data_IF_468820184329
#
_entry.id   IF_468820184329
#
_cell.length_a   1.000
_cell.length_b   1.000
_cell.length_c   1.000
_cell.angle_alpha   90.00
_cell.angle_beta   90.00
_cell.angle_gamma   90.00
#
_symmetry.space_group_name_H-M   'P 1'
#
loop_
_entity.id
_entity.type
_entity.pdbx_description
1 polymer ?
#
# COMPACT_ATOMS: atom_id res chain seq x y z
N UNK A 1 -8.96 13.76 17.06
CA UNK A 1 -8.15 13.50 16.45
C UNK A 1 -7.20 12.40 16.40
N UNK A 2 -8.33 11.04 16.58
CA UNK A 2 -7.89 9.79 16.44
C UNK A 2 -7.65 9.52 15.07
N UNK A 3 -8.24 10.28 14.35
CA UNK A 3 -8.32 9.76 12.35
C UNK A 3 -6.74 10.65 11.75
N UNK A 4 -6.51 10.53 12.60
CA UNK A 4 -5.02 11.22 12.20
C UNK A 4 -3.33 10.49 12.62
N UNK A 5 -3.70 9.41 13.46
CA UNK A 5 -3.17 8.64 14.19
C UNK A 5 -3.19 6.81 13.82
N UNK A 6 -2.23 6.04 13.34
CA UNK A 6 -2.31 4.94 13.53
C UNK A 6 -2.00 3.77 14.65
N UNK A 7 -2.13 2.59 14.62
CA UNK A 7 -1.28 1.41 15.36
C UNK A 7 0.12 1.59 14.67
N UNK A 8 1.02 1.78 15.65
CA UNK A 8 2.23 1.33 15.45
C UNK A 8 2.14 -0.41 15.70
N UNK A 9 3.14 -0.66 14.79
CA UNK A 9 4.17 -2.15 15.35
C UNK A 9 5.14 -2.38 16.29
N UNK A 10 4.75 -2.97 17.34
CA UNK A 10 5.85 -3.23 18.69
C UNK A 10 7.22 -3.73 17.71
N UNK A 11 8.11 -3.36 18.94
CA UNK A 11 9.46 -3.88 18.76
C UNK A 11 9.60 -5.49 18.58
N UNK A 12 8.66 -6.04 19.59
CA UNK A 12 8.26 -7.39 19.95
C UNK A 12 7.95 -7.69 18.28
N UNK A 13 6.50 -7.24 17.74
CA UNK A 13 5.86 -7.89 16.48
C UNK A 13 6.69 -8.13 15.25
N UNK A 14 8.04 -7.11 15.63
CA UNK A 14 8.85 -6.52 14.35
C UNK A 14 9.44 -8.08 14.43
N UNK A 15 10.28 -7.97 15.64
CA UNK A 15 11.18 -9.36 15.88
C UNK A 15 10.33 -10.22 15.44
N UNK A 16 9.45 -10.90 16.20
CA UNK A 16 8.13 -12.09 15.62
C UNK A 16 8.36 -12.30 14.15
N UNK A 17 7.97 -11.33 13.41
CA UNK A 17 7.82 -11.62 12.13
C UNK A 17 9.30 -11.97 11.57
N UNK A 18 10.83 -11.72 12.02
CA UNK A 18 11.73 -12.00 11.53
C UNK A 18 12.17 -13.71 11.70
N UNK A 19 11.17 -13.82 13.24
CA UNK A 19 11.32 -15.23 13.42
C UNK A 19 10.35 -16.49 13.00
N UNK A 20 8.93 -16.02 12.80
CA UNK A 20 8.03 -17.02 12.35
C UNK A 20 8.68 -17.64 10.94
N UNK A 21 8.97 -16.93 9.68
CA UNK A 21 9.03 -17.69 8.77
C UNK A 21 10.64 -17.94 8.69
N UNK A 22 10.93 -19.44 8.32
CA UNK A 22 11.56 -20.58 7.99
C UNK A 22 12.36 -19.85 6.42
N UNK A 23 11.95 -18.97 5.88
CA UNK A 23 12.18 -17.87 4.67
C UNK A 23 13.37 -16.92 5.15
N UNK A 24 14.26 -16.91 4.52
CA UNK A 24 15.36 -15.96 4.18
C UNK A 24 15.06 -14.98 4.24
N UNK A 25 15.75 -13.60 4.89
CA UNK A 25 15.10 -12.33 4.70
C UNK A 25 14.35 -11.84 3.49
N UNK A 26 15.49 -12.25 2.48
CA UNK A 26 15.19 -11.28 0.83
C UNK A 26 14.34 -12.12 0.54
N UNK A 27 14.13 -13.26 0.57
CA UNK A 27 12.81 -13.86 0.02
C UNK A 27 11.74 -13.64 0.96
N UNK A 28 11.50 -13.15 1.80
CA UNK A 28 10.19 -12.34 2.86
C UNK A 28 10.24 -10.88 2.23
N UNK A 29 11.47 -10.37 1.81
CA UNK A 29 11.24 -8.78 1.46
C UNK A 29 10.62 -8.92 -0.17
N UNK A 30 10.85 -10.12 -1.20
CA UNK A 30 10.53 -10.31 -2.45
C UNK A 30 9.18 -10.20 -2.04
N UNK A 31 8.58 -11.24 -1.42
CA UNK A 31 7.11 -12.09 -0.93
C UNK A 31 6.70 -10.45 -0.79
N UNK A 32 7.11 -9.83 0.28
CA UNK A 32 6.29 -8.21 0.45
C UNK A 32 6.00 -7.42 -0.71
N UNK A 33 6.92 -6.94 -1.14
CA UNK A 33 7.23 -6.45 -2.30
C UNK A 33 5.97 -6.73 -3.18
N UNK A 34 5.94 -7.87 -3.86
CA UNK A 34 5.10 -8.15 -5.00
C UNK A 34 4.08 -8.16 -4.53
N UNK A 35 3.61 -8.95 -3.63
CA UNK A 35 1.97 -8.68 -3.25
C UNK A 35 1.96 -7.60 -2.92
N UNK A 36 2.86 -6.38 -2.51
CA UNK A 36 2.10 -4.86 -2.26
C UNK A 36 2.08 -4.27 -3.39
N UNK A 37 3.03 -4.81 -4.56
CA UNK A 37 2.70 -4.47 -6.06
C UNK A 37 0.96 -4.63 -6.84
N UNK A 38 0.84 -6.00 -6.49
CA UNK A 38 -0.23 -7.06 -6.89
C UNK A 38 -1.36 -6.57 -6.59
N UNK A 39 -1.31 -5.90 -4.85
CA UNK A 39 -2.23 -4.94 -4.53
C UNK A 39 -3.07 -3.44 -5.14
N UNK A 40 -1.42 -3.04 -5.86
CA UNK A 40 -1.73 -2.13 -6.27
C UNK A 40 -2.16 -1.76 -7.78
N UNK A 41 -1.68 -2.75 -8.52
CA UNK A 41 -1.98 -3.18 -9.91
C UNK A 41 -3.99 -3.76 -9.77
N UNK A 42 -3.68 -4.66 -9.16
CA UNK A 42 -5.24 -4.88 -8.77
C UNK A 42 -6.14 -3.32 -8.48
N UNK A 43 -5.53 -2.78 -7.90
CA UNK A 43 -6.50 -1.33 -7.32
C UNK A 43 -6.76 -0.49 -8.89
N UNK A 44 -5.74 -0.39 -9.29
CA UNK A 44 -5.62 0.57 -10.80
C UNK A 44 -6.49 -0.27 -11.69
N UNK A 45 -6.70 -1.70 -12.17
CA UNK A 45 -7.48 -2.07 -12.90
C UNK A 45 -8.84 -1.80 -12.41
N UNK A 46 -9.24 -1.95 -11.09
CA UNK A 46 -10.38 -2.22 -10.77
C UNK A 46 -10.92 -0.65 -10.59
N UNK A 47 -10.29 0.04 -11.40
CA UNK A 47 -10.11 1.68 -10.88
C UNK A 47 -10.52 2.57 -9.14
N UNK A 48 -10.16 2.27 -8.54
CA UNK A 48 -10.09 1.86 -7.10
C UNK A 48 -9.57 2.92 -6.80
N UNK A 49 -9.92 4.52 -6.06
CA UNK A 49 -8.98 5.41 -5.59
C UNK A 49 -7.87 5.20 -5.43
N UNK A 50 -6.77 5.71 -5.12
CA UNK A 50 -5.20 5.50 -4.93
C UNK A 50 -5.33 5.61 -3.42
N UNK A 51 -6.18 5.96 -2.68
CA UNK A 51 -6.20 5.99 -0.95
C UNK A 51 -6.89 4.23 -0.43
N UNK A 52 -8.11 4.26 -0.74
CA UNK A 52 -8.64 2.74 -0.96
C UNK A 52 -7.86 1.40 -0.99
N UNK A 53 -6.65 1.39 -2.34
CA UNK A 53 -5.58 0.84 -2.38
C UNK A 53 -4.61 0.70 -0.83
N UNK A 54 -3.88 2.25 -1.09
CA UNK A 54 -2.96 2.21 0.00
C UNK A 54 -3.18 1.60 1.10
N UNK A 55 -4.85 1.85 1.55
CA UNK A 55 -5.49 1.50 2.75
C UNK A 55 -4.77 -0.28 2.51
N UNK A 56 -5.67 -0.53 1.89
CA UNK A 56 -5.10 -2.38 1.48
C UNK A 56 -4.00 -2.95 1.74
N UNK A 57 -2.65 -2.11 1.04
CA UNK A 57 -1.83 -2.25 1.16
C UNK A 57 -0.92 -1.96 2.90
N UNK A 58 -1.49 -0.92 3.45
CA UNK A 58 -1.55 -0.92 5.03
C UNK A 58 -2.02 -1.80 5.87
N UNK A 59 -3.42 -2.38 5.57
CA UNK A 59 -3.65 -3.78 6.18
C UNK A 59 -3.22 -4.74 6.07
N UNK A 60 -2.94 -5.22 4.50
CA UNK A 60 -1.70 -6.61 4.50
C UNK A 60 -0.69 -6.46 5.38
N UNK A 61 0.14 -5.40 5.15
CA UNK A 61 1.28 -5.09 6.30
C UNK A 61 0.98 -5.32 7.68
N UNK A 62 0.19 -4.54 7.88
CA UNK A 62 -0.51 -5.02 9.15
C UNK A 62 -0.57 -6.60 10.00
N UNK A 63 -1.56 -7.14 8.84
CA UNK A 63 -1.83 -8.52 8.90
C UNK A 63 -0.45 -9.28 9.17
N UNK A 64 0.31 -9.29 8.01
CA UNK A 64 2.06 -10.13 8.46
C UNK A 64 2.52 -9.46 9.89
N UNK A 65 2.12 -8.64 10.25
CA UNK A 65 2.60 -8.76 11.96
C UNK A 65 2.66 -9.30 12.46
N UNK A 66 1.07 -10.10 12.47
CA UNK A 66 0.40 -10.61 13.53
C UNK A 66 0.43 -12.01 13.32
N UNK A 67 0.31 -12.85 11.72
CA UNK A 67 0.26 -13.83 11.22
C UNK A 67 1.42 -13.99 10.24
N UNK A 68 1.67 -15.83 10.62
CA UNK A 68 3.38 -16.00 9.27
C UNK A 68 3.00 -15.31 7.85
N UNK A 69 3.89 -15.52 7.28
CA UNK A 69 3.53 -15.27 6.01
C UNK A 69 3.60 -16.14 4.81
N UNK A 70 3.47 -17.53 5.56
CA UNK A 70 3.08 -18.54 4.63
C UNK A 70 1.72 -19.03 5.27
N UNK A 71 1.10 -18.76 6.30
CA UNK A 71 -0.24 -18.64 6.53
C UNK A 71 -1.04 -19.17 5.00
N UNK A 72 -0.97 -17.95 4.24
CA UNK A 72 -2.06 -18.04 3.41
C UNK A 72 -1.60 -17.84 1.68
N UNK A 73 -2.18 -17.72 1.20
CA UNK A 73 -2.18 -18.02 -0.60
C UNK A 73 -1.86 -16.24 -0.65
N UNK A 74 -0.47 -15.49 -1.25
CA UNK A 74 -0.57 -14.25 -1.25
C UNK A 74 -1.63 -13.51 -2.07
N UNK A 75 -1.70 -14.34 -3.31
CA UNK A 75 -3.03 -13.54 -4.20
C UNK A 75 -4.37 -13.68 -3.78
N UNK A 76 -4.79 -14.53 -2.52
CA UNK A 76 -6.00 -14.99 -2.39
C UNK A 76 -6.33 -13.42 -1.49
N UNK A 77 -5.48 -13.37 -0.52
CA UNK A 77 -4.96 -12.89 1.03
C UNK A 77 -4.80 -11.42 0.22
N UNK A 78 -4.32 -10.66 -0.52
CA UNK A 78 -4.33 -9.44 -1.78
C UNK A 78 -5.56 -9.44 -2.21
N UNK A 79 -6.53 -10.38 -2.38
CA UNK A 79 -7.67 -9.74 -2.97
C UNK A 79 -8.52 -9.78 -1.70
N UNK A 80 -8.82 -10.19 -0.36
CA UNK A 80 -9.03 -10.47 0.28
C UNK A 80 -9.25 -9.19 1.11
N UNK A 81 -8.07 -8.62 1.40
CA UNK A 81 -7.73 -7.32 1.95
C UNK A 81 -7.95 -6.07 1.24
N UNK A 82 -8.36 -6.07 -0.54
CA UNK A 82 -8.54 -4.86 -1.03
C UNK A 82 -9.64 -4.92 -1.26
N UNK A 83 -10.50 -6.26 -1.29
CA UNK A 83 -12.23 -6.03 -1.04
C UNK A 83 -12.34 -5.24 0.11
N UNK A 84 -11.66 -5.96 1.29
CA UNK A 84 -12.30 -5.30 2.34
C UNK A 84 -12.12 -4.19 2.57
N UNK A 85 -11.11 -3.29 2.34
CA UNK A 85 -11.00 -2.02 2.14
C UNK A 85 -12.01 -1.30 1.18
N UNK A 86 -12.28 -1.80 -0.29
CA UNK A 86 -13.06 -0.95 -0.88
C UNK A 86 -14.61 -1.15 -0.57
N UNK A 87 -15.05 -2.01 0.48
CA UNK A 87 -16.20 -2.51 1.04
C UNK A 87 -16.30 -0.96 2.05
N UNK A 88 -15.13 -0.86 2.50
CA UNK A 88 -15.61 0.17 3.71
C UNK A 88 -15.00 1.30 3.40
N UNK A 89 -14.76 1.37 1.73
CA UNK A 89 -14.94 2.81 1.29
C UNK A 89 -15.45 3.50 0.44
N UNK A 90 -15.20 4.60 -0.30
CA UNK A 90 -16.00 5.27 -0.65
C UNK A 90 -16.57 4.58 -2.30
N UNK A 91 -15.66 3.84 -2.33
CA UNK A 91 -16.58 2.51 -3.89
C UNK A 91 -15.71 1.11 -4.03
N UNK A 92 -16.82 1.09 -3.35
CA UNK A 92 -17.45 -0.63 -3.21
C UNK A 92 -16.89 -1.52 -4.32
N UNK A 93 -15.90 -2.50 -4.76
CA UNK A 93 -15.46 -3.21 -5.70
C UNK A 93 -16.52 -4.72 -5.55
N UNK A 94 -17.22 -5.19 -6.77
CA UNK A 94 -17.99 -6.23 -6.07
C UNK A 94 -17.10 -7.66 -6.45
N UNK A 95 -17.47 -8.41 -5.99
CA UNK A 95 -16.29 -10.00 -5.89
C UNK A 95 -16.03 -10.60 -6.47
N UNK A 96 -16.81 -10.67 -8.15
CA UNK A 96 -16.72 -10.66 -9.20
C UNK A 96 -15.88 -9.66 -10.12
N UNK A 97 -16.13 -9.03 -9.99
CA UNK A 97 -14.71 -7.79 -10.64
C UNK A 97 -13.50 -7.67 -9.72
N UNK A 98 -13.53 -8.54 -8.42
CA UNK A 98 -12.39 -8.48 -8.22
C UNK A 98 -11.83 -9.75 -8.75
N UNK A 99 -12.62 -10.79 -8.64
CA UNK A 99 -12.17 -12.45 -9.25
C UNK A 99 -11.35 -12.28 -10.37
N UNK A 100 -12.20 -11.52 -11.35
CA UNK A 100 -12.16 -10.97 -13.07
C UNK A 100 -10.41 -10.56 -12.88
N UNK A 101 -10.47 -9.32 -12.16
CA UNK A 101 -8.99 -8.64 -12.26
C UNK A 101 -7.89 -9.23 -11.40
N UNK A 102 -7.99 -10.56 -10.38
CA UNK A 102 -7.08 -11.65 -10.17
C UNK A 102 -7.00 -12.60 -10.80
N UNK A 103 -8.03 -12.89 -11.62
CA UNK A 103 -7.83 -14.17 -12.79
C UNK A 103 -6.55 -13.68 -14.15
N UNK A 104 -7.51 -11.99 -13.93
CA UNK A 104 -6.51 -11.15 -15.46
C UNK A 104 -4.84 -11.43 -14.75
N UNK A 105 -4.58 -11.02 -13.65
CA UNK A 105 -3.19 -10.20 -13.23
C UNK A 105 -2.60 -12.03 -12.99
N UNK A 106 -3.00 -12.82 -12.83
CA UNK A 106 -2.29 -13.94 -12.97
C UNK A 106 -2.19 -14.86 -13.96
N UNK A 107 -2.92 -14.35 -14.90
CA UNK A 107 -2.56 -14.70 -16.66
C UNK A 107 -1.25 -14.45 -16.68
N UNK A 108 -0.74 -15.28 -17.62
CA UNK A 108 0.57 -15.19 -18.28
C UNK A 108 0.22 -13.80 -19.25
N UNK A 109 -0.72 -13.38 -19.50
CA UNK A 109 -1.00 -12.09 -20.11
C UNK A 109 -0.72 -10.88 -19.44
N UNK A 110 -0.70 -11.25 -18.02
CA UNK A 110 -0.40 -10.39 -17.44
C UNK A 110 1.38 -9.54 -17.65
N UNK A 111 1.36 -8.08 -17.71
CA UNK A 111 2.78 -7.32 -17.75
C UNK A 111 3.44 -7.06 -16.55
N UNK A 112 2.33 -7.65 -15.38
CA UNK A 112 3.17 -7.72 -13.99
C UNK A 112 4.28 -8.40 -13.53
N UNK A 113 4.07 -10.12 -14.12
CA UNK A 113 4.88 -11.33 -13.86
C UNK A 113 5.60 -11.46 -14.57
N UNK A 114 5.31 -10.71 -15.77
CA UNK A 114 6.23 -11.39 -17.22
C UNK A 114 8.04 -11.00 -17.18
N UNK A 115 8.77 -12.08 -17.47
CA UNK A 115 9.73 -12.23 -17.13
C UNK A 115 10.27 -11.42 -18.54
N UNK A 116 11.45 -10.47 -18.54
CA UNK A 116 12.15 -10.00 -19.51
C UNK A 116 12.94 -11.04 -20.29
N UNK A 117 11.88 -11.47 -21.26
CA UNK A 117 13.37 -12.36 -22.20
C UNK A 117 13.51 -11.67 -22.81
N UNK A 118 15.13 -11.89 -22.41
CA UNK A 118 16.39 -11.40 -23.40
C UNK A 118 16.64 -12.70 -24.26
N UNK A 119 15.63 -12.81 -25.34
CA UNK A 119 16.38 -14.06 -26.60
C UNK A 119 14.82 -14.15 -27.22
N UNK A 120 14.91 -13.39 -28.58
CA UNK A 120 14.59 -13.74 -30.20
C UNK A 120 14.19 -14.88 -30.55
N UNK A 121 13.01 -14.91 -29.50
CA UNK A 121 11.84 -16.30 -30.04
C UNK A 121 10.40 -15.80 -28.88
N UNK A 122 10.61 -14.96 -29.27
CA UNK A 122 8.83 -14.30 -28.62
C UNK A 122 8.10 -14.41 -29.78
N UNK A 123 7.57 -15.44 -30.01
CA UNK A 123 6.16 -15.32 -30.47
C UNK A 123 5.36 -14.46 -29.85
N UNK A 124 4.72 -13.52 -30.21
CA UNK A 124 3.75 -12.38 -29.44
C UNK A 124 2.90 -13.39 -29.23
N UNK A 125 2.39 -13.80 -27.67
CA UNK A 125 1.21 -13.91 -27.24
C UNK A 125 0.50 -13.50 -27.21
N UNK A 126 -0.61 -13.01 -28.81
CA UNK A 126 -1.79 -12.11 -28.80
C UNK A 126 -2.59 -12.45 -27.68
N UNK A 127 -2.91 -11.34 -27.24
CA UNK A 127 -3.95 -11.36 -26.24
C UNK A 127 -4.98 -12.12 -26.74
N UNK A 128 -5.79 -12.91 -26.37
CA UNK A 128 -6.75 -13.83 -26.62
C UNK A 128 -8.03 -12.60 -27.27
N UNK A 129 -8.46 -12.66 -28.05
CA UNK A 129 -9.45 -11.72 -28.76
C UNK A 129 -10.95 -11.03 -28.27
N UNK A 130 -10.81 -12.37 -27.39
CA UNK A 130 -12.06 -12.59 -26.68
C UNK A 130 -12.28 -12.68 -25.07
N UNK A 131 -12.97 -11.48 -24.59
CA UNK A 131 -12.94 -10.99 -23.05
C UNK A 131 -13.26 -12.09 -22.16
N UNK A 132 -14.24 -13.05 -22.43
CA UNK A 132 -14.91 -14.45 -21.72
C UNK A 132 -13.56 -15.10 -21.26
N UNK A 133 -12.13 -15.38 -22.12
CA UNK A 133 -11.16 -16.30 -21.39
C UNK A 133 -10.41 -15.49 -20.13
N UNK A 134 -10.79 -14.04 -19.63
CA UNK A 134 -10.61 -13.49 -18.41
C UNK A 134 -11.43 -13.83 -17.67
N UNK A 135 -12.27 -14.00 -17.58
CA UNK A 135 -13.53 -14.40 -16.56
C UNK A 135 -13.50 -15.88 -15.94
N UNK A 136 -13.33 -16.02 -14.81
CA UNK A 136 -13.60 -17.50 -13.90
C UNK A 136 -14.76 -18.24 -14.40
N UNK A 137 -15.01 -19.31 -14.78
CA UNK A 137 -15.46 -20.69 -14.77
C UNK A 137 -16.79 -20.13 -13.15
N UNK A 138 -17.83 -20.43 -13.60
CA UNK A 138 -18.59 -20.33 -12.48
C UNK A 138 -18.32 -21.12 -11.47
N UNK A 139 -17.94 -22.48 -11.47
CA UNK A 139 -17.03 -23.18 -9.87
C UNK A 139 -15.97 -22.46 -9.30
N UNK A 140 -14.63 -22.09 -10.27
CA UNK A 140 -13.83 -21.06 -9.85
C UNK A 140 -13.73 -20.14 -9.17
N UNK A 141 -15.06 -19.04 -10.03
CA UNK A 141 -15.59 -18.13 -8.92
C UNK A 141 -16.37 -18.52 -7.52
N UNK A 142 -16.87 -19.72 -7.81
CA UNK A 142 -17.93 -20.04 -6.36
C UNK A 142 -16.55 -20.23 -5.16
N UNK A 143 -15.25 -21.28 -5.40
CA UNK A 143 -14.28 -21.34 -4.63
C UNK A 143 -13.43 -19.92 -4.05
N UNK A 144 -13.51 -19.40 -5.53
CA UNK A 144 -13.05 -18.20 -5.16
C UNK A 144 -13.16 -17.22 -4.01
N UNK A 145 -14.70 -17.21 -4.22
CA UNK A 145 -15.70 -16.38 -3.45
C UNK A 145 -16.11 -16.78 -1.99
N UNK A 146 -15.69 -17.77 -1.90
CA UNK A 146 -15.74 -18.31 -0.28
C UNK A 146 -14.77 -18.54 0.50
N UNK A 147 -13.49 -18.81 -0.25
CA UNK A 147 -12.31 -18.45 0.12
C UNK A 147 -11.94 -16.77 0.53
N UNK A 148 -12.58 -15.65 -0.30
CA UNK A 148 -12.84 -14.63 -0.38
C UNK A 148 -12.96 -13.82 1.20
N UNK A 149 -14.39 -14.84 1.30
CA UNK A 149 -15.16 -14.33 2.92
C UNK A 149 -14.24 -15.12 4.05
N UNK A 150 -13.98 -16.10 3.77
CA UNK A 150 -13.07 -17.50 4.81
C UNK A 150 -11.98 -16.09 5.26
N UNK A 151 -11.22 -15.37 3.98
CA UNK A 151 -10.09 -14.59 4.48
C UNK A 151 -10.83 -12.93 5.02
N UNK A 152 -11.67 -12.52 4.68
CA UNK A 152 -12.08 -11.36 4.88
C UNK A 152 -12.35 -11.28 6.69
N UNK A 153 -13.16 -12.63 6.76
CA UNK A 153 -13.37 -12.94 8.65
C UNK A 153 -11.70 -13.02 9.08
N UNK A 154 -10.95 -13.48 8.61
CA UNK A 154 -9.69 -13.88 9.46
C UNK A 154 -8.81 -12.36 9.45
N UNK A 155 -8.95 -11.64 8.96
CA UNK A 155 -8.30 -10.70 8.30
C UNK A 155 -8.89 -9.53 9.59
N UNK A 156 -10.50 -9.51 9.38
CA UNK A 156 -11.09 -8.81 10.22
C UNK A 156 -10.62 -9.04 11.79
N UNK A 157 -10.68 -10.56 12.01
CA UNK A 157 -10.33 -11.20 13.69
C UNK A 157 -8.75 -10.70 13.64
N UNK A 158 -8.23 -11.15 12.77
CA UNK A 158 -6.38 -11.02 13.64
C UNK A 158 -5.70 -9.17 13.77
N UNK A 159 -6.94 -8.12 12.88
CA UNK A 159 -7.04 -7.30 13.37
C UNK A 159 -7.32 -6.50 14.26
N UNK A 160 -8.51 -7.40 15.24
CA UNK A 160 -9.72 -6.80 16.23
C UNK A 160 -10.30 -5.76 15.99
N UNK A 161 -10.89 -6.59 14.69
CA UNK A 161 -11.80 -5.26 13.73
C UNK A 161 -11.10 -3.68 13.48
N UNK A 162 -9.69 -3.00 13.72
CA UNK A 162 -9.50 -2.06 13.61
C UNK A 162 -8.36 -2.22 11.86
N UNK A 163 -10.03 -1.57 11.34
CA UNK A 163 -9.72 -1.57 9.81
C UNK A 163 -9.47 0.21 9.40
N UNK A 164 -8.77 0.63 10.61
CA UNK A 164 -8.94 2.20 10.19
C UNK A 164 -7.20 2.66 9.84
N UNK A 165 -7.38 3.33 8.64
CA UNK A 165 -5.84 3.66 8.47
C UNK A 165 -6.05 5.40 7.99
N UNK A 166 -5.63 5.98 8.52
CA UNK A 166 -4.81 7.45 8.10
C UNK A 166 -3.51 7.21 7.10
N UNK A 167 -3.89 8.10 6.12
CA UNK A 167 -2.93 8.17 5.27
C UNK A 167 -1.87 9.57 5.25
N UNK A 168 -0.78 9.64 4.94
CA UNK A 168 0.09 10.48 4.92
C UNK A 168 -0.15 11.74 3.98
N UNK A 169 -0.71 11.08 2.60
CA UNK A 169 -0.71 12.16 1.40
C UNK A 169 -1.62 13.25 1.38
N UNK A 170 -2.77 13.49 2.38
CA UNK A 170 -3.70 14.44 2.35
C UNK A 170 -2.43 15.68 3.46
N UNK A 171 -1.74 15.25 4.74
CA UNK A 171 -0.77 15.84 5.75
C UNK A 171 0.09 16.67 4.07
N UNK A 172 0.53 15.90 3.87
CA UNK A 172 1.71 15.59 2.48
C UNK A 172 1.50 17.53 2.17
N UNK A 173 -0.39 16.63 1.41
CA UNK A 173 -0.77 18.44 0.32
C UNK A 173 -0.86 19.33 1.26
N UNK A 174 -1.43 19.44 2.46
CA UNK A 174 -1.15 20.78 3.48
C UNK A 174 -0.08 20.91 4.07
N UNK A 175 1.26 20.09 4.24
CA UNK A 175 2.05 20.81 4.34
C UNK A 175 3.34 21.62 3.31
N UNK A 176 2.95 20.90 1.98
CA UNK A 176 3.16 21.65 0.47
C UNK A 176 2.31 23.17 0.55
N UNK A 177 1.42 23.21 0.99
CA UNK A 177 0.20 24.37 0.96
C UNK A 177 1.41 25.13 2.06
N UNK A 178 1.39 24.59 2.96
CA UNK A 178 1.97 25.88 4.73
C UNK A 178 3.03 26.07 4.05
N UNK A 179 4.59 25.58 3.65
CA UNK A 179 5.44 25.60 3.56
C UNK A 179 5.81 26.50 1.95
N UNK A 180 4.69 26.92 1.29
CA UNK A 180 4.57 27.80 0.09
C UNK A 180 5.51 28.09 -0.74
N UNK A 181 6.51 26.79 -1.06
CA UNK A 181 7.77 26.92 -1.42
C UNK A 181 7.96 27.85 -2.16
N UNK A 182 8.82 29.11 -1.61
CA UNK A 182 8.71 30.80 -2.25
C UNK A 182 9.53 30.90 -3.57
N UNK A 183 10.51 30.44 -3.15
CA UNK A 183 11.64 29.85 -4.10
C UNK A 183 11.38 29.55 -5.19
N UNK A 184 10.75 28.62 -5.58
CA UNK A 184 10.16 28.16 -6.83
C UNK A 184 9.27 29.11 -7.69
N UNK A 185 10.07 29.69 -8.83
CA UNK A 185 9.39 30.23 -9.79
C UNK A 185 8.36 29.88 -10.60
N UNK A 186 7.75 28.66 -10.90
CA UNK A 186 7.04 28.31 -11.53
C UNK A 186 6.31 27.40 -11.03
N UNK A 187 4.72 27.67 -11.45
CA UNK A 187 3.84 26.82 -10.84
C UNK A 187 3.64 24.70 -11.31
N UNK A 188 4.60 25.13 -12.31
CA UNK A 188 5.29 23.39 -12.92
C UNK A 188 6.11 23.34 -11.91
N UNK A 189 6.96 23.49 -11.12
CA UNK A 189 7.94 23.21 -10.56
C UNK A 189 7.26 22.54 -9.24
N UNK A 190 6.35 23.51 -8.85
CA UNK A 190 5.56 23.04 -7.58
C UNK A 190 4.88 22.06 -7.48
N UNK A 191 3.90 21.82 -8.78
CA UNK A 191 3.37 20.54 -9.24
C UNK A 191 4.33 19.23 -9.24
N UNK A 192 5.36 19.35 -9.83
CA UNK A 192 6.63 18.55 -9.85
C UNK A 192 7.00 17.76 -8.24
N UNK A 193 7.17 18.86 -7.46
CA UNK A 193 7.60 19.05 -6.39
C UNK A 193 6.56 17.79 -5.47
N UNK A 194 4.93 18.58 -5.58
CA UNK A 194 3.90 17.30 -5.18
C UNK A 194 3.52 16.23 -5.69
N UNK A 195 3.97 15.81 -6.79
CA UNK A 195 4.34 14.45 -7.73
C UNK A 195 5.00 13.71 -6.94
N UNK A 196 5.98 14.29 -7.04
CA UNK A 196 7.44 13.67 -6.11
C UNK A 196 7.23 13.23 -4.61
N UNK A 197 6.76 14.08 -4.31
CA UNK A 197 6.37 13.97 -2.44
C UNK A 197 5.66 12.49 -2.47
N UNK A 198 4.16 12.80 -3.57
CA UNK A 198 3.38 11.19 -3.34
C UNK A 198 4.11 10.22 -4.34
N UNK A 199 4.68 10.33 -4.92
CA UNK A 199 5.56 9.35 -5.52
C UNK A 199 6.19 8.40 -4.73
N UNK A 200 7.19 9.41 -3.31
CA UNK A 200 7.47 8.79 -2.33
C UNK A 200 6.99 8.17 -1.15
N UNK A 201 5.55 8.45 -0.99
CA UNK A 201 4.42 7.97 -0.31
C UNK A 201 3.90 6.85 -0.83
N UNK A 202 4.26 6.66 -2.01
CA UNK A 202 3.79 5.33 -2.93
C UNK A 202 4.29 4.53 -2.39
N UNK A 203 5.90 4.62 -2.73
CA UNK A 203 6.88 4.01 -2.71
C UNK A 203 7.34 3.14 -1.28
N UNK A 204 6.85 4.24 -0.45
CA UNK A 204 7.36 3.84 0.63
C UNK A 204 5.83 2.29 1.13
N UNK A 205 5.05 2.52 0.78
CA UNK A 205 3.94 1.53 0.34
C UNK A 205 4.84 -0.12 0.05
N UNK A 206 5.35 0.05 -0.80
CA UNK A 206 5.62 -1.09 -0.97
C UNK A 206 7.20 -1.59 -0.42
N UNK A 207 8.08 -0.64 0.54
CA UNK A 207 9.28 -1.08 0.80
C UNK A 207 9.01 -2.51 2.08
N UNK A 208 9.37 -3.00 2.36
CA UNK A 208 9.89 -4.28 3.18
C UNK A 208 9.62 -3.47 4.69
N UNK A 209 10.58 -2.62 5.04
CA UNK A 209 11.01 -2.25 6.41
C UNK A 209 9.66 -1.43 6.80
N UNK A 210 8.03 -2.11 6.12
CA UNK A 210 6.61 -1.28 6.76
C UNK A 210 6.80 -0.29 7.51
N UNK A 211 7.26 0.78 6.64
CA UNK A 211 6.98 2.23 6.83
C UNK A 211 6.14 2.93 7.66
N UNK A 212 5.32 2.60 7.00
CA UNK A 212 3.68 2.38 7.50
C UNK A 212 2.97 2.23 8.68
N UNK A 213 3.41 1.21 9.05
CA UNK A 213 3.33 0.42 10.11
C UNK A 213 4.05 0.79 11.71
N UNK A 214 5.52 1.46 10.96
CA UNK A 214 6.69 1.70 12.22
C UNK A 214 6.77 3.09 12.77
N UNK A 215 6.14 3.87 11.84
CA UNK A 215 5.71 5.59 11.70
C UNK A 215 4.69 6.68 11.75
N UNK A 216 4.50 7.09 12.05
CA UNK A 216 3.04 7.94 12.56
C UNK A 216 2.98 8.68 11.09
N UNK A 217 1.44 8.93 10.54
CA UNK A 217 1.28 9.41 9.20
C UNK A 217 1.99 10.87 8.71
N UNK A 218 2.08 11.90 9.99
CA UNK A 218 2.63 13.48 9.79
C UNK A 218 4.20 13.13 9.81
N UNK A 219 4.69 12.41 10.39
CA UNK A 219 6.23 12.19 10.24
C UNK A 219 6.50 11.17 8.86
N UNK A 220 5.90 10.32 8.39
CA UNK A 220 5.91 9.75 6.70
C UNK A 220 6.01 10.97 5.96
N UNK A 221 4.32 12.12 6.18
CA UNK A 221 4.29 12.97 5.25
C UNK A 221 5.45 13.90 4.69
N UNK A 222 6.18 14.28 6.33
CA UNK A 222 7.68 15.34 6.55
C UNK A 222 8.38 14.69 5.80
N UNK A 223 9.08 13.20 5.81
CA UNK A 223 9.98 12.55 5.18
C UNK A 223 9.53 12.61 3.68
N UNK A 224 8.50 12.65 3.18
CA UNK A 224 8.46 12.89 2.00
C UNK A 224 8.81 14.42 1.14
N UNK A 225 7.74 14.64 1.88
CA UNK A 225 7.89 16.71 1.66
C UNK A 225 9.37 16.88 1.58
N UNK A 226 10.39 17.14 2.72
CA UNK A 226 11.63 16.82 2.48
C UNK A 226 12.40 16.27 1.44
N UNK A 227 12.68 14.77 1.23
CA UNK A 227 13.12 14.19 0.19
C UNK A 227 13.05 14.77 -1.39
N UNK A 228 11.52 15.02 -1.51
CA UNK A 228 10.80 16.02 -3.07
C UNK A 228 12.20 16.98 -2.88
N UNK A 229 11.55 17.91 -1.93
CA UNK A 229 12.23 19.43 -1.95
C UNK A 229 14.08 19.19 -1.89
N UNK A 230 14.64 18.06 -1.31
CA UNK A 230 15.93 18.17 -1.61
C UNK A 230 16.30 17.71 -3.18
N UNK A 231 15.52 16.56 -3.90
CA UNK A 231 15.96 16.08 -5.05
C UNK A 231 15.48 17.06 -6.14
N UNK A 232 14.41 18.06 -6.35
CA UNK A 232 13.86 19.21 -6.83
C UNK A 232 15.21 20.68 -6.48
N UNK A 233 15.35 20.03 -5.25
CA UNK A 233 17.06 21.16 -5.08
C UNK A 233 16.15 22.94 -4.31
N UNK A 234 14.72 22.35 -3.89
CA UNK A 234 14.28 23.46 -3.49
C UNK A 234 14.87 24.40 -1.98
N UNK A 235 14.97 25.34 -1.94
CA UNK A 235 15.39 25.65 -0.29
C UNK A 235 14.20 25.65 0.76
N UNK A 236 14.60 24.94 1.31
CA UNK A 236 13.92 24.52 3.14
C UNK A 236 14.23 25.96 3.87
N UNK A 237 13.72 25.99 4.87
CA UNK A 237 13.47 26.94 6.18
C UNK A 237 14.67 26.37 6.76
N UNK A 238 15.91 27.17 7.34
CA UNK A 238 16.70 26.79 8.21
C UNK A 238 16.20 26.09 9.53
N UNK A 239 15.37 26.72 9.52
CA UNK A 239 14.67 26.24 11.33
C UNK A 239 14.46 25.16 11.02
N UNK A 240 13.88 24.11 12.37
CA UNK A 240 13.28 22.61 12.20
C UNK A 240 11.96 22.78 12.57
N UNK A 241 11.21 22.65 11.00
CA UNK A 241 9.98 22.98 10.80
C UNK A 241 9.04 21.69 10.61
N UNK A 242 9.79 20.58 10.59
CA UNK A 242 9.69 19.10 10.65
C UNK A 242 9.39 18.85 12.06
N UNK A 243 9.58 19.69 12.90
CA UNK A 243 9.01 19.54 14.86
C UNK A 243 7.73 20.05 14.78
N UNK A 244 7.13 20.92 13.89
CA UNK A 244 5.87 21.42 14.39
C UNK A 244 4.88 20.70 13.87
N UNK A 245 5.09 19.55 13.32
CA UNK A 245 4.09 18.55 12.36
C UNK A 245 4.34 17.43 13.42
N UNK A 246 5.27 16.82 13.67
CA UNK A 246 5.67 15.68 14.25
C UNK A 246 4.97 15.68 15.93
N UNK A 247 5.12 16.98 16.69
CA UNK A 247 4.74 16.89 17.78
C UNK A 247 3.36 17.04 18.29
N UNK A 248 2.48 17.44 17.19
CA UNK A 248 0.88 17.01 17.36
C UNK A 248 0.50 15.62 17.86
N UNK A 249 1.00 14.37 17.48
CA UNK A 249 1.07 13.17 17.93
C UNK A 249 2.12 12.68 19.16
N UNK A 250 2.88 14.08 19.86
CA UNK A 250 3.64 13.04 20.90
C UNK A 250 3.52 13.95 22.42
N UNK A 251 2.37 14.71 22.21
CA UNK A 251 1.36 15.18 23.36
C UNK A 251 0.72 14.40 24.69
N UNK A 252 0.57 13.12 24.06
CA UNK A 252 0.64 12.09 24.91
C UNK A 252 1.03 11.32 26.18
N UNK A 253 2.34 11.64 25.92
CA UNK A 253 3.38 11.28 26.93
C UNK A 253 3.69 11.45 28.40
N UNK A 254 3.22 12.68 28.53
CA UNK A 254 4.04 13.83 29.20
C UNK A 254 2.87 13.91 29.93
N UNK A 255 1.82 13.87 30.52
CA UNK A 255 0.79 14.60 31.02
C UNK A 255 0.30 13.37 31.53
N UNK A 256 0.79 12.12 32.63
CA UNK A 256 0.58 11.39 33.48
C UNK A 256 0.95 11.95 35.09
N UNK A 257 0.56 13.00 35.76
CA UNK A 257 0.89 13.22 36.87
C UNK A 257 -0.41 12.42 37.63
#
# INVERSE_FOLDING_TARGET
>A
MAHLTNPLATPDQLYRRSQFSALPADLQDIIFFQSQLLTQAAGLLLQLPQSVTAQANVLLARFWLVEPLLSQEFSSLSAAVLYLAAKLGPAPASPRNIANVYTYLLSPYSPLFREPVSSQTSSQIKPPDDTGSYTPSEPAYQAFHTTLLALEARILYTLAFDTHVALPHPLAVTYLQALDFFALPTQAEKNALGSLAVAYLNTALLSPQQLYATHQPPALAVAAVYNAARDVGAKMPECAWWRLWMRLSMRRRCWGG
#
